data_IF_624317297323
#
_entry.id   IF_624317297323
#
_cell.length_a   1.000
_cell.length_b   1.000
_cell.length_c   1.000
_cell.angle_alpha   90.00
_cell.angle_beta   90.00
_cell.angle_gamma   90.00
#
_symmetry.space_group_name_H-M   'P 1'
#
loop_
_entity.id
_entity.type
_entity.pdbx_description
1 polymer ?
#
# COMPACT_ATOMS: atom_id res chain seq x y z
N UNK A 1 25.15 -2.12 4.48
CA UNK A 1 24.45 -3.20 3.77
C UNK A 1 22.92 -2.15 3.87
N UNK A 2 22.46 -2.91 2.62
CA UNK A 2 20.87 -2.59 3.01
C UNK A 2 19.97 -3.66 2.98
N UNK A 3 19.73 -3.57 3.97
CA UNK A 3 19.18 -5.40 4.30
C UNK A 3 17.54 -4.70 4.43
N UNK A 4 16.64 -4.67 3.34
CA UNK A 4 15.38 -3.93 4.13
C UNK A 4 14.57 -5.45 4.37
N UNK A 5 14.49 -6.40 3.91
CA UNK A 5 13.59 -7.49 4.82
C UNK A 5 13.94 -7.74 6.25
N UNK A 6 14.79 -7.33 6.85
CA UNK A 6 15.09 -7.04 8.00
C UNK A 6 13.83 -6.26 9.08
N UNK A 7 13.31 -5.17 8.51
CA UNK A 7 12.40 -4.42 8.75
C UNK A 7 10.99 -5.55 9.38
N UNK A 8 10.84 -6.65 8.80
CA UNK A 8 10.05 -7.02 8.91
C UNK A 8 10.08 -7.86 10.10
N UNK A 9 11.43 -8.89 9.63
CA UNK A 9 12.12 -9.73 10.62
C UNK A 9 11.88 -9.10 11.97
N UNK A 10 12.82 -7.96 12.41
CA UNK A 10 13.24 -7.38 13.80
C UNK A 10 11.93 -7.29 13.97
N UNK A 11 10.83 -7.46 13.71
CA UNK A 11 9.29 -6.87 14.19
C UNK A 11 8.72 -8.50 14.52
N UNK A 12 8.75 -9.48 13.76
CA UNK A 12 8.79 -10.80 14.14
C UNK A 12 10.10 -11.95 15.10
N UNK A 13 11.13 -10.61 15.27
CA UNK A 13 12.23 -11.64 16.31
C UNK A 13 11.61 -10.85 17.56
N UNK A 14 10.73 -9.67 17.77
CA UNK A 14 10.71 -8.90 18.94
C UNK A 14 9.10 -9.43 19.49
N UNK A 15 8.45 -9.92 18.66
CA UNK A 15 7.11 -10.61 19.21
C UNK A 15 7.04 -11.91 19.53
N UNK A 16 8.08 -12.85 18.95
CA UNK A 16 8.06 -13.85 18.43
C UNK A 16 6.68 -14.82 17.46
N UNK A 17 7.28 -14.03 16.80
CA UNK A 17 6.16 -14.42 15.75
C UNK A 17 6.42 -15.62 15.12
N UNK A 18 6.21 -16.55 14.63
CA UNK A 18 6.50 -17.56 13.92
C UNK A 18 5.93 -17.56 11.98
N UNK A 19 5.29 -16.47 11.92
CA UNK A 19 4.49 -16.50 10.36
C UNK A 19 5.09 -16.31 9.25
N UNK A 20 4.63 -16.05 8.58
CA UNK A 20 5.60 -15.18 7.34
C UNK A 20 5.51 -14.26 7.63
N UNK A 21 6.65 -13.66 7.35
CA UNK A 21 7.34 -12.12 7.16
C UNK A 21 8.02 -11.90 6.28
N UNK A 22 7.83 -10.64 5.55
CA UNK A 22 8.69 -10.13 3.98
C UNK A 22 8.27 -8.79 4.18
N UNK A 23 9.48 -8.03 3.23
CA UNK A 23 9.25 -6.65 2.55
C UNK A 23 8.86 -6.69 1.24
N UNK A 24 7.71 -5.92 0.88
CA UNK A 24 7.59 -5.97 -0.44
C UNK A 24 7.88 -4.71 -1.07
N UNK A 25 8.20 -4.58 -2.61
CA UNK A 25 8.51 -3.32 -3.21
C UNK A 25 7.57 -3.37 -4.17
N UNK A 26 6.75 -2.55 -4.18
CA UNK A 26 5.66 -2.24 -5.48
C UNK A 26 5.77 -0.69 -5.47
N UNK A 27 6.80 0.23 -4.99
CA UNK A 27 7.05 1.84 -4.83
C UNK A 27 5.83 2.24 -3.95
N UNK A 28 5.42 3.55 -4.45
CA UNK A 28 3.90 4.18 -4.40
C UNK A 28 3.11 3.44 -3.20
N UNK A 29 2.64 1.84 -4.55
CA UNK A 29 1.59 1.19 -3.97
C UNK A 29 1.87 0.13 -3.19
N UNK A 30 3.41 -0.32 -2.26
CA UNK A 30 4.16 -1.15 -1.53
C UNK A 30 3.13 -1.50 -0.09
N UNK A 31 2.53 -0.37 0.39
CA UNK A 31 1.90 -0.83 1.83
C UNK A 31 0.56 -1.46 1.21
N UNK A 32 -0.13 -1.08 0.34
CA UNK A 32 -1.23 -1.76 -0.32
C UNK A 32 -1.16 -3.18 -0.89
N UNK A 33 0.09 -3.26 -1.49
CA UNK A 33 0.32 -4.70 -1.82
C UNK A 33 0.90 -5.55 -0.89
N UNK A 34 1.30 -4.89 0.38
CA UNK A 34 1.49 -5.81 1.43
C UNK A 34 0.38 -6.21 2.20
N UNK A 35 -0.75 -5.23 2.39
CA UNK A 35 -2.18 -5.42 3.05
C UNK A 35 -2.61 -6.44 2.27
N UNK A 36 -2.59 -6.50 0.88
CA UNK A 36 -3.11 -7.53 -0.03
C UNK A 36 -2.80 -8.58 0.43
N UNK A 37 -1.35 -9.30 0.08
CA UNK A 37 -0.74 -10.44 0.58
C UNK A 37 -1.16 -10.67 2.01
N UNK A 38 -1.24 -9.96 2.60
CA UNK A 38 -1.75 -9.93 4.46
C UNK A 38 -3.26 -10.72 4.04
N UNK A 39 -3.69 -10.09 3.78
CA UNK A 39 -5.74 -10.55 3.56
C UNK A 39 -5.79 -11.80 2.83
N UNK A 40 -4.71 -11.94 1.47
CA UNK A 40 -4.36 -13.30 1.11
C UNK A 40 -4.11 -14.81 1.89
N UNK A 41 -2.87 -14.25 2.67
CA UNK A 41 -2.62 -15.21 3.98
C UNK A 41 -3.68 -15.56 5.05
N UNK A 42 -4.46 -14.70 5.84
CA UNK A 42 -5.69 -15.12 6.13
C UNK A 42 -6.88 -15.72 5.55
N UNK A 43 -7.46 -14.98 4.86
CA UNK A 43 -8.53 -15.93 3.83
C UNK A 43 -7.56 -17.40 3.94
N UNK A 44 -6.64 -17.46 2.96
CA UNK A 44 -5.80 -18.98 3.21
C UNK A 44 -5.82 -20.10 4.15
N UNK A 45 -6.10 -19.55 5.86
CA UNK A 45 -6.29 -19.75 6.85
C UNK A 45 -4.97 -20.13 6.91
N UNK A 46 -3.42 -19.48 7.03
CA UNK A 46 -2.30 -19.79 7.11
C UNK A 46 -1.76 -18.92 7.83
N UNK A 47 -2.47 -17.78 8.17
CA UNK A 47 -2.13 -16.92 9.66
C UNK A 47 -3.64 -16.87 10.16
N UNK A 48 -3.58 -16.10 11.68
CA UNK A 48 -4.47 -15.98 12.36
C UNK A 48 -4.68 -14.48 12.63
N UNK A 49 -3.60 -13.76 12.45
CA UNK A 49 -3.03 -12.18 12.79
C UNK A 49 -2.55 -11.97 11.92
N UNK A 50 -2.49 -10.84 10.84
CA UNK A 50 -1.20 -10.39 10.21
C UNK A 50 -1.26 -8.91 10.54
N UNK A 51 0.64 -8.74 11.06
CA UNK A 51 0.49 -7.02 10.72
C UNK A 51 1.27 -7.04 8.77
N UNK A 52 0.46 -5.62 9.30
CA UNK A 52 0.75 -5.34 7.34
C UNK A 52 0.60 -3.61 7.87
N UNK A 53 1.39 -3.32 6.71
CA UNK A 53 1.38 -1.93 6.40
C UNK A 53 2.59 -1.35 5.52
N UNK A 54 3.38 -0.22 6.05
CA UNK A 54 4.25 0.60 5.08
C UNK A 54 5.14 1.67 5.52
N UNK A 55 6.61 1.71 5.55
CA UNK A 55 7.79 2.94 6.11
C UNK A 55 8.07 3.52 5.16
N UNK A 56 8.20 4.48 4.75
CA UNK A 56 9.42 5.44 3.95
C UNK A 56 9.65 6.56 4.67
N UNK A 57 11.04 6.64 4.89
CA UNK A 57 11.67 7.36 6.01
C UNK A 57 13.23 7.47 5.21
N UNK A 58 13.35 7.12 4.07
CA UNK A 58 14.59 7.51 3.58
C UNK A 58 14.66 8.72 2.47
N UNK A 59 15.19 9.51 3.72
CA UNK A 59 15.57 11.01 2.69
C UNK A 59 17.17 11.56 2.91
N UNK A 60 17.35 10.20 2.14
CA UNK A 60 18.97 10.53 2.07
C UNK A 60 19.00 11.35 0.71
N UNK A 61 20.51 11.57 0.53
CA UNK A 61 20.56 12.94 -0.88
C UNK A 61 20.66 12.06 -1.88
N UNK A 62 20.68 10.19 -2.18
CA UNK A 62 20.52 9.56 -2.89
C UNK A 62 19.21 9.58 -3.59
N UNK A 63 18.73 9.31 -2.76
CA UNK A 63 16.58 9.25 -3.40
C UNK A 63 16.52 10.63 -3.86
N UNK A 64 16.82 11.70 -3.84
CA UNK A 64 16.70 12.47 -4.21
C UNK A 64 17.30 12.79 -5.58
N UNK A 65 18.40 11.95 -6.11
CA UNK A 65 19.49 12.25 -6.94
C UNK A 65 18.90 11.45 -7.80
N UNK A 66 18.11 10.23 -6.98
CA UNK A 66 17.62 9.13 -8.36
C UNK A 66 16.36 9.77 -8.60
N UNK A 67 15.51 10.90 -8.46
CA UNK A 67 14.44 11.49 -9.61
C UNK A 67 14.97 12.89 -10.09
N UNK A 68 16.32 13.03 -9.51
CA UNK A 68 16.66 14.87 -10.05
C UNK A 68 16.43 14.48 -12.27
N UNK A 69 16.27 12.92 -12.40
CA UNK A 69 16.24 13.56 -14.05
C UNK A 69 15.04 13.46 -14.41
N UNK A 70 14.14 12.95 -13.42
CA UNK A 70 12.64 12.90 -13.71
C UNK A 70 11.58 14.63 -13.11
N UNK A 71 10.94 15.11 -14.03
CA UNK A 71 10.18 16.47 -13.46
C UNK A 71 9.43 16.03 -12.19
N UNK A 72 9.58 15.12 -11.46
CA UNK A 72 8.53 14.22 -10.81
C UNK A 72 7.89 15.04 -9.16
N UNK A 73 9.37 15.90 -9.03
CA UNK A 73 9.38 16.93 -7.83
C UNK A 73 8.25 18.72 -8.13
N UNK A 74 7.81 18.79 -7.25
CA UNK A 74 7.49 20.18 -7.46
C UNK A 74 8.21 21.43 -7.24
N UNK A 75 8.78 22.69 -7.33
CA UNK A 75 9.51 24.02 -7.48
C UNK A 75 8.50 24.48 -6.53
N UNK A 76 7.69 24.32 -5.48
CA UNK A 76 6.88 25.11 -5.53
C UNK A 76 7.15 24.77 -3.89
N UNK A 77 6.56 25.29 -2.74
CA UNK A 77 6.43 25.29 -1.21
C UNK A 77 5.21 24.29 -0.78
N UNK A 78 4.62 23.94 -1.86
CA UNK A 78 3.11 23.13 -1.40
C UNK A 78 2.75 22.21 -2.65
N UNK A 79 1.81 20.63 -2.31
CA UNK A 79 1.45 19.75 -3.26
C UNK A 79 0.04 20.52 -3.44
N UNK A 80 -0.28 20.66 -5.15
CA UNK A 80 -1.54 21.04 -5.27
C UNK A 80 -2.30 19.73 -6.08
N UNK A 81 -3.09 19.12 -5.55
CA UNK A 81 -4.02 17.85 -6.08
C UNK A 81 -5.05 18.27 -6.49
N UNK A 82 -5.06 17.85 -8.06
CA UNK A 82 -6.19 18.64 -8.69
C UNK A 82 -6.50 20.01 -9.04
N UNK A 83 -5.02 20.84 -9.07
CA UNK A 83 -5.27 22.15 -9.57
C UNK A 83 -4.19 21.87 -10.75
N UNK A 84 -4.83 23.12 -11.53
CA UNK A 84 -5.01 23.22 -12.88
C UNK A 84 -3.01 23.66 -13.12
N UNK A 85 -2.66 24.20 -12.10
CA UNK A 85 -1.23 24.93 -11.96
C UNK A 85 -0.40 23.50 -10.72
N UNK A 86 -1.02 22.35 -10.82
CA UNK A 86 -0.26 21.32 -9.86
C UNK A 86 0.98 21.03 -10.98
N UNK A 87 1.81 20.89 -9.95
CA UNK A 87 3.69 20.77 -10.63
C UNK A 87 4.21 19.65 -10.32
N UNK A 88 3.91 19.02 -9.39
CA UNK A 88 4.58 17.24 -9.24
C UNK A 88 4.26 17.31 -7.93
N UNK A 89 4.91 16.11 -7.48
CA UNK A 89 5.07 15.42 -5.82
C UNK A 89 6.08 16.62 -5.11
N UNK A 90 6.20 16.29 -3.55
CA UNK A 90 6.65 16.64 -2.59
C UNK A 90 6.72 15.19 -1.72
N UNK A 91 8.12 15.19 -1.35
CA UNK A 91 8.11 13.62 -0.50
C UNK A 91 8.38 14.23 1.03
N UNK A 92 7.13 12.61 1.50
CA UNK A 92 6.63 12.70 2.56
C UNK A 92 7.21 11.79 3.70
N UNK A 93 8.08 11.72 4.78
CA UNK A 93 7.85 10.45 5.19
C UNK A 93 6.98 9.93 6.20
N UNK A 94 7.17 8.57 7.11
CA UNK A 94 6.19 8.26 7.88
C UNK A 94 5.95 6.48 7.97
N UNK A 95 5.33 6.10 9.21
CA UNK A 95 5.10 4.65 9.32
C UNK A 95 3.85 4.40 9.83
N UNK A 96 3.56 3.67 9.01
CA UNK A 96 1.53 3.00 8.96
C UNK A 96 1.42 1.28 9.33
N UNK A 97 1.59 1.14 10.38
CA UNK A 97 1.16 -0.41 10.27
C UNK A 97 -0.32 -0.81 10.86
N UNK A 98 -1.32 -1.53 10.57
CA UNK A 98 -2.50 -2.32 10.88
C UNK A 98 -2.16 -3.33 11.43
N UNK A 99 -3.07 -4.26 12.50
CA UNK A 99 -2.98 -5.53 12.16
C UNK A 99 -4.57 -5.85 11.68
N UNK A 100 -4.24 -7.41 11.40
CA UNK A 100 -5.93 -7.99 10.38
C UNK A 100 -6.07 -9.16 11.06
N UNK A 101 -6.94 -9.29 10.98
CA UNK A 101 -7.48 -10.79 11.41
C UNK A 101 -9.21 -10.99 10.30
N UNK A 102 -9.37 -11.89 9.82
CA UNK A 102 -10.58 -12.50 9.62
C UNK A 102 -11.83 -11.97 10.71
N UNK A 103 -12.97 -11.16 10.26
CA UNK A 103 -14.47 -10.42 10.51
C UNK A 103 -14.10 -11.38 12.02
N UNK A 104 -14.87 -12.73 11.61
CA UNK A 104 -15.27 -13.73 12.32
C UNK A 104 -14.32 -14.00 13.53
N UNK A 105 -13.11 -13.90 12.81
CA UNK A 105 -12.25 -13.97 14.64
C UNK A 105 -12.38 -12.58 14.72
N UNK A 106 -12.22 -12.12 14.49
CA UNK A 106 -11.87 -10.60 15.67
C UNK A 106 -13.42 -10.66 16.39
N UNK A 107 -14.37 -10.75 15.86
CA UNK A 107 -15.81 -11.30 16.53
C UNK A 107 -15.66 -12.02 17.78
N UNK A 108 -15.15 -13.34 17.33
CA UNK A 108 -15.24 -14.34 18.41
C UNK A 108 -14.19 -14.07 19.69
N UNK A 109 -12.99 -13.09 19.00
CA UNK A 109 -12.22 -13.12 19.99
C UNK A 109 -12.68 -11.87 20.53
N UNK A 110 -13.42 -11.22 20.63
CA UNK A 110 -13.79 -9.78 21.43
C UNK A 110 -13.19 -8.41 20.97
N UNK A 111 -12.23 -8.68 19.78
CA UNK A 111 -11.56 -7.52 19.33
C UNK A 111 -12.15 -6.09 19.15
N UNK A 112 -11.65 -5.19 19.29
CA UNK A 112 -12.52 -3.51 18.87
C UNK A 112 -11.85 -3.42 17.14
N UNK A 113 -13.03 -4.01 16.38
CA UNK A 113 -13.36 -3.66 14.73
C UNK A 113 -13.09 -2.31 14.54
N UNK A 114 -12.25 -1.42 14.31
CA UNK A 114 -12.05 -0.18 13.50
C UNK A 114 -12.46 0.33 12.17
N UNK A 115 -12.41 -1.16 11.27
CA UNK A 115 -13.01 -0.96 9.88
C UNK A 115 -12.88 -2.33 9.44
N UNK A 116 -13.64 -2.60 8.14
CA UNK A 116 -13.77 -4.11 7.54
C UNK A 116 -13.14 -3.67 6.09
N UNK A 117 -12.32 -4.31 6.13
CA UNK A 117 -11.80 -4.51 4.59
C UNK A 117 -12.46 -5.07 3.33
N UNK A 118 -13.07 -4.60 2.63
CA UNK A 118 -14.54 -5.67 1.85
C UNK A 118 -14.15 -5.61 0.50
N UNK A 119 -12.98 -5.38 -0.15
CA UNK A 119 -12.01 -6.10 -1.16
C UNK A 119 -11.10 -4.85 -1.59
N UNK A 120 -9.91 -5.87 -2.16
CA UNK A 120 -8.95 -4.91 -2.48
C UNK A 120 -8.55 -5.34 -4.27
N UNK A 121 -8.50 -4.40 -5.16
CA UNK A 121 -7.87 -4.41 -6.18
C UNK A 121 -6.97 -3.66 -6.57
N UNK A 122 -6.04 -4.30 -7.53
CA UNK A 122 -5.03 -4.42 -8.27
C UNK A 122 -4.41 -4.69 -9.33
N UNK A 123 -3.87 -3.75 -10.47
CA UNK A 123 -3.29 -3.87 -12.07
C UNK A 123 -2.09 -3.54 -11.96
N UNK A 124 -1.45 -3.93 -13.18
CA UNK A 124 -0.88 -3.21 -13.98
C UNK A 124 -0.62 -1.85 -15.09
N UNK A 125 -0.10 -1.22 -15.29
CA UNK A 125 -0.30 -0.21 -16.93
C UNK A 125 0.58 -1.15 -18.25
N UNK A 126 0.79 -2.17 -18.30
CA UNK A 126 1.74 -2.72 -18.91
C UNK A 126 2.60 -2.14 -19.43
N UNK A 127 2.87 -2.19 -20.84
CA UNK A 127 3.30 -1.85 -22.27
C UNK A 127 2.95 0.12 -22.35
N UNK A 128 3.35 0.98 -21.63
CA UNK A 128 2.95 2.01 -22.44
C UNK A 128 3.94 3.55 -22.59
N UNK A 129 3.48 4.48 -22.53
CA UNK A 129 4.38 5.83 -23.39
C UNK A 129 6.06 5.59 -22.08
N UNK A 130 5.87 4.99 -21.21
CA UNK A 130 7.16 5.37 -20.13
C UNK A 130 6.92 4.46 -19.20
N UNK A 131 7.88 3.63 -18.58
CA UNK A 131 7.39 3.22 -17.21
C UNK A 131 6.75 3.70 -16.55
N UNK A 132 7.66 5.55 -16.12
CA UNK A 132 6.80 6.16 -15.17
C UNK A 132 5.61 6.38 -15.50
N UNK A 133 4.77 6.65 -16.47
CA UNK A 133 3.65 7.14 -17.27
C UNK A 133 2.56 6.77 -16.70
N UNK A 134 1.74 6.80 -15.83
CA UNK A 134 0.99 6.24 -15.28
C UNK A 134 -0.13 5.79 -17.06
N UNK A 135 -1.90 5.16 -16.58
CA UNK A 135 -2.65 5.04 -17.75
C UNK A 135 -4.08 4.62 -17.17
N UNK A 136 -4.56 5.04 -17.49
CA UNK A 136 -6.42 5.11 -16.77
C UNK A 136 -6.82 4.20 -16.97
N UNK A 137 -6.57 3.83 -18.33
CA UNK A 137 -6.98 2.23 -18.15
C UNK A 137 -6.37 1.33 -17.29
N UNK A 138 -5.40 1.45 -16.59
CA UNK A 138 -4.93 0.84 -15.47
C UNK A 138 -5.33 0.64 -14.38
N UNK A 139 -5.90 2.03 -14.02
CA UNK A 139 -6.63 2.53 -12.80
C UNK A 139 -8.03 1.92 -13.01
N UNK A 140 -8.78 2.03 -13.81
CA UNK A 140 -10.01 1.74 -13.80
C UNK A 140 -10.05 -0.21 -13.97
N UNK A 141 -9.04 -0.60 -14.17
CA UNK A 141 -9.09 -2.08 -13.81
C UNK A 141 -8.42 -2.41 -12.52
N UNK A 142 -7.80 -1.82 -12.14
CA UNK A 142 -7.84 -1.49 -10.15
C UNK A 142 -8.92 -1.56 -9.74
N UNK A 143 -9.82 -0.34 -9.72
CA UNK A 143 -11.02 0.20 -9.38
C UNK A 143 -12.20 -1.09 -9.51
N UNK A 144 -12.30 -1.77 -10.70
CA UNK A 144 -12.98 -2.51 -11.52
C UNK A 144 -13.19 -3.96 -10.54
N UNK A 145 -11.42 -4.41 -10.37
CA UNK A 145 -11.72 -5.33 -9.43
C UNK A 145 -11.31 -5.04 -7.90
N UNK A 146 -11.15 -4.19 -7.43
CA UNK A 146 -11.95 -3.98 -5.65
C UNK A 146 -13.14 -4.20 -5.46
N UNK A 147 -14.32 -3.19 -6.60
CA UNK A 147 -15.54 -3.18 -6.40
C UNK A 147 -15.64 -4.93 -6.62
N UNK A 148 -15.33 -5.82 -7.56
CA UNK A 148 -16.02 -7.05 -7.88
C UNK A 148 -15.68 -7.80 -6.59
N UNK A 149 -14.45 -7.52 -5.70
CA UNK A 149 -14.05 -8.64 -4.68
C UNK A 149 -14.85 -8.13 -3.52
N UNK A 150 -15.37 -6.78 -3.35
CA UNK A 150 -16.15 -6.03 -2.52
C UNK A 150 -17.50 -6.67 -2.28
N UNK A 151 -18.13 -6.89 -3.58
CA UNK A 151 -19.07 -7.23 -4.20
C UNK A 151 -20.29 -5.89 -4.00
N UNK A 152 -19.98 -5.12 -3.83
CA UNK A 152 -21.09 -3.81 -4.15
C UNK A 152 -20.38 -2.94 -5.14
N UNK A 153 -21.60 -1.61 -4.99
CA UNK A 153 -21.61 -0.95 -6.42
C UNK A 153 -21.09 0.38 -6.26
N UNK A 154 -20.18 0.98 -7.16
CA UNK A 154 -19.33 2.01 -7.13
C UNK A 154 -20.29 3.14 -6.13
N UNK A 155 -21.00 3.50 -6.66
CA UNK A 155 -21.83 4.02 -6.38
C UNK A 155 -22.54 4.33 -5.00
N UNK A 156 -22.42 3.17 -4.31
CA UNK A 156 -22.41 3.65 -2.87
C UNK A 156 -21.40 3.78 -1.94
N UNK A 157 -19.98 3.95 -2.81
CA UNK A 157 -19.01 5.30 -2.52
C UNK A 157 -19.26 6.20 -1.85
N UNK A 158 -18.93 7.11 -0.86
CA UNK A 158 -19.23 8.10 0.18
C UNK A 158 -17.84 9.03 -0.14
N UNK A 159 -16.68 8.41 0.07
CA UNK A 159 -15.61 9.16 -0.26
C UNK A 159 -14.46 8.03 -0.94
N UNK A 160 -13.76 9.23 -2.21
CA UNK A 160 -12.45 8.21 -2.49
C UNK A 160 -11.28 9.00 -1.70
#
# INVERSE_FOLDING_TARGET
>A
GLLGNVIAGRIANRFDFGGTNCVVDAACAGSLAAIKMAVSDLLEYRSEVMISGGVCCDNSPFMYMSFSKTPAFTDGDDIRPFDDQSKGMMIGEGVGMIALKRLSDAERDGDKVYAVIKGIGSSSDGRFKSIYAPRPEGQLKALKRAYADAGFDPKTCGLI
#
